data_IF_484345649897
#
_entry.id   IF_484345649897
#
_cell.length_a   1.000
_cell.length_b   1.000
_cell.length_c   1.000
_cell.angle_alpha   90.00
_cell.angle_beta   90.00
_cell.angle_gamma   90.00
#
_symmetry.space_group_name_H-M   'P 1'
#
loop_
_entity.id
_entity.type
_entity.pdbx_description
1 polymer ?
#
# COMPACT_ATOMS: atom_id res chain seq x y z
N UNK A 1 5.97 -12.20 -3.87
CA UNK A 1 4.33 -11.84 -4.30
C UNK A 1 3.69 -12.16 -3.10
N UNK A 2 3.78 -12.87 -2.05
CA UNK A 2 3.51 -12.50 -0.80
C UNK A 2 3.13 -11.39 -0.07
N UNK A 3 4.20 -11.15 0.35
CA UNK A 3 5.08 -9.61 0.82
C UNK A 3 3.97 -8.48 -0.20
N UNK A 4 3.86 -8.34 -1.16
CA UNK A 4 3.10 -7.22 -1.99
C UNK A 4 1.92 -7.23 -1.85
N UNK A 5 1.33 -8.89 -2.05
CA UNK A 5 -0.26 -8.75 -1.60
C UNK A 5 -0.54 -8.64 0.00
N UNK A 6 0.34 -8.95 1.06
CA UNK A 6 0.21 -8.12 2.60
C UNK A 6 0.16 -6.73 2.15
N UNK A 7 0.81 -5.92 1.26
CA UNK A 7 1.06 -4.54 1.49
C UNK A 7 -0.80 -4.14 0.60
N UNK A 8 -0.94 -4.92 -0.14
CA UNK A 8 -2.02 -4.34 -0.72
C UNK A 8 -3.60 -4.51 -0.06
N UNK A 9 -3.33 -5.39 0.78
CA UNK A 9 -4.28 -5.76 1.87
C UNK A 9 -4.14 -4.72 3.07
N UNK A 10 -2.93 -4.38 3.09
CA UNK A 10 -2.69 -2.92 4.08
C UNK A 10 -3.14 -1.42 3.39
N UNK A 11 -2.82 -1.17 2.28
CA UNK A 11 -3.35 0.18 1.58
C UNK A 11 -4.84 -0.14 1.61
N UNK A 12 -5.79 -0.98 0.78
CA UNK A 12 -6.68 -1.07 0.88
C UNK A 12 -7.80 -0.90 2.48
N UNK A 13 -6.93 -1.58 3.77
CA UNK A 13 -7.66 -0.89 4.74
C UNK A 13 -7.45 0.58 5.47
N UNK A 14 -6.16 1.24 5.03
CA UNK A 14 -5.98 2.24 5.43
C UNK A 14 -6.56 3.29 4.36
N UNK A 15 -6.75 3.10 3.40
CA UNK A 15 -7.66 4.00 2.75
C UNK A 15 -9.41 4.21 3.02
N UNK A 16 -10.08 2.75 3.32
CA UNK A 16 -11.22 2.74 3.46
C UNK A 16 -10.95 3.04 4.92
N UNK A 17 -9.82 3.05 5.93
CA UNK A 17 -9.93 3.28 7.39
C UNK A 17 -9.72 5.46 7.12
N UNK A 18 -9.08 5.45 6.32
CA UNK A 18 -9.15 6.90 6.02
C UNK A 18 -10.08 7.36 5.41
N UNK A 19 -10.80 7.00 4.63
CA UNK A 19 -12.26 7.41 3.53
C UNK A 19 -13.39 7.41 4.86
N UNK A 20 -13.36 6.41 5.95
CA UNK A 20 -14.39 6.59 7.14
C UNK A 20 -14.61 7.42 7.91
N UNK A 21 -13.18 7.93 8.01
CA UNK A 21 -12.59 9.28 8.95
C UNK A 21 -12.37 10.74 8.37
N UNK A 22 -12.95 10.64 7.17
CA UNK A 22 -12.06 11.92 6.25
C UNK A 22 -13.50 13.04 6.37
N UNK A 23 -12.79 14.56 6.37
CA UNK A 23 -13.83 15.27 6.76
C UNK A 23 -14.29 16.24 5.47
N UNK A 24 -13.58 16.12 4.15
CA UNK A 24 -14.54 16.37 2.94
C UNK A 24 -14.70 15.01 2.28
N UNK A 25 -15.98 15.64 1.41
CA UNK A 25 -16.37 14.67 0.35
C UNK A 25 -15.19 14.22 -0.55
N UNK A 26 -15.00 15.25 -1.13
CA UNK A 26 -13.66 15.34 -2.32
C UNK A 26 -12.40 14.07 -1.70
N UNK A 27 -11.76 14.00 -0.40
CA UNK A 27 -11.17 13.47 0.02
C UNK A 27 -11.47 12.15 0.29
N UNK A 28 -13.02 11.62 0.81
CA UNK A 28 -13.39 10.57 0.57
C UNK A 28 -13.17 9.52 -0.71
N UNK A 29 -14.26 10.71 -1.36
CA UNK A 29 -14.03 10.06 -2.85
C UNK A 29 -12.98 9.50 -3.30
N UNK A 30 -11.79 10.24 -3.00
CA UNK A 30 -10.28 9.92 -3.84
C UNK A 30 -9.76 8.18 -3.42
N UNK A 31 -10.06 8.47 -1.32
CA UNK A 31 -9.24 7.52 -1.31
C UNK A 31 -10.17 6.10 -1.28
N UNK A 32 -11.78 6.13 -1.77
CA UNK A 32 -12.36 5.10 -2.05
C UNK A 32 -11.58 5.30 -3.43
N UNK A 33 -11.64 5.61 -4.17
CA UNK A 33 -11.66 5.15 -5.89
C UNK A 33 -9.70 4.54 -5.72
N UNK A 34 -9.18 5.29 -4.96
CA UNK A 34 -7.67 4.51 -4.75
C UNK A 34 -7.79 3.62 -3.99
N UNK A 35 -8.64 2.95 -3.02
CA UNK A 35 -8.87 1.95 -2.34
C UNK A 35 -10.18 0.83 -3.78
N UNK A 36 -10.37 1.08 -4.62
CA UNK A 36 -10.53 0.55 -5.54
C UNK A 36 -9.78 -0.25 -6.77
N UNK A 37 -8.92 0.52 -6.93
CA UNK A 37 -7.80 0.76 -7.86
C UNK A 37 -6.79 -0.49 -7.02
N UNK A 38 -6.37 -0.14 -6.10
CA UNK A 38 -6.06 -1.40 -4.84
C UNK A 38 -6.48 -2.96 -4.58
N UNK A 39 -7.58 -2.80 -5.23
CA UNK A 39 -8.33 -4.46 -5.59
C UNK A 39 -7.92 -4.94 -6.47
N UNK A 40 -7.48 -4.31 -7.69
CA UNK A 40 -7.30 -4.95 -8.94
C UNK A 40 -6.08 -5.07 -8.75
N UNK A 41 -4.96 -4.70 -7.45
CA UNK A 41 -4.16 -4.71 -7.37
C UNK A 41 -3.20 -6.21 -6.70
N UNK A 42 -4.69 -6.55 -5.39
CA UNK A 42 -4.54 -7.45 -4.49
C UNK A 42 -4.72 -8.58 -5.68
N UNK A 43 -6.01 -8.42 -6.57
CA UNK A 43 -6.35 -9.73 -7.24
C UNK A 43 -5.24 -10.39 -8.15
N UNK A 44 -4.13 -9.29 -8.98
CA UNK A 44 -3.21 -9.94 -9.26
C UNK A 44 -2.27 -10.59 -8.88
N UNK A 45 -2.39 -10.02 -7.21
CA UNK A 45 -1.37 -10.25 -6.31
C UNK A 45 -1.56 -12.16 -6.00
N UNK A 46 -3.08 -12.21 -5.66
CA UNK A 46 -3.75 -13.17 -5.17
C UNK A 46 -3.30 -14.27 -6.35
N UNK A 47 -3.56 -14.10 -7.74
CA UNK A 47 -4.04 -14.59 -9.19
C UNK A 47 -2.25 -15.09 -9.19
N UNK A 48 -1.73 -14.42 -8.81
CA UNK A 48 -0.13 -14.84 -9.27
C UNK A 48 0.51 -16.14 -7.77
N UNK A 49 0.23 -16.09 -6.89
CA UNK A 49 0.70 -16.73 -5.98
C UNK A 49 -0.03 -17.80 -5.70
N UNK A 50 -1.35 -18.42 -6.12
CA UNK A 50 -1.66 -19.55 -7.05
C UNK A 50 -0.92 -20.02 -8.07
N UNK A 51 -0.58 -19.15 -8.65
CA UNK A 51 0.05 -19.72 -9.89
C UNK A 51 1.72 -20.30 -9.56
N UNK A 52 1.68 -19.81 -8.51
CA UNK A 52 3.04 -20.11 -7.91
C UNK A 52 3.21 -20.80 -6.64
N UNK A 53 2.16 -22.07 -6.29
CA UNK A 53 1.35 -22.78 -5.70
C UNK A 53 2.03 -22.20 -4.28
N UNK A 54 1.59 -20.85 -3.82
CA UNK A 54 1.80 -19.90 -2.74
C UNK A 54 0.88 -19.63 -1.97
N UNK A 55 0.37 -19.83 -0.70
CA UNK A 55 -0.59 -19.43 -0.04
C UNK A 55 -0.31 -17.55 0.53
N UNK A 56 -1.52 -16.69 0.59
CA UNK A 56 -1.71 -15.58 1.34
C UNK A 56 -0.83 -15.48 2.60
N UNK A 57 -0.38 -14.33 3.36
CA UNK A 57 -0.15 -14.56 4.40
C UNK A 57 -1.12 -14.51 5.63
N UNK A 58 -1.02 -15.29 7.22
CA UNK A 58 -1.94 -15.61 7.74
C UNK A 58 -2.67 -14.61 8.35
N UNK A 59 -1.42 -13.37 8.68
CA UNK A 59 -1.63 -12.41 9.54
C UNK A 59 -2.00 -11.47 8.89
N UNK A 60 -2.64 -11.65 7.30
CA UNK A 60 -3.06 -10.88 6.52
C UNK A 60 -4.77 -10.13 7.53
N UNK A 61 -5.72 -10.90 8.39
CA UNK A 61 -6.50 -10.24 9.19
C UNK A 61 -6.24 -9.11 10.39
N UNK A 62 -4.59 -9.37 10.63
CA UNK A 62 -4.36 -8.67 12.25
C UNK A 62 -3.94 -7.28 11.19
N UNK A 63 -3.45 -7.36 10.09
CA UNK A 63 -2.56 -6.05 9.34
C UNK A 63 -3.68 -5.43 8.94
N UNK A 64 -4.68 -6.10 8.51
CA UNK A 64 -5.63 -5.36 8.17
C UNK A 64 -6.49 -4.13 8.86
N UNK A 65 -6.66 -5.18 10.21
CA UNK A 65 -7.09 -4.30 11.45
C UNK A 65 -6.23 -3.46 11.54
N UNK A 66 -5.22 -3.22 11.69
CA UNK A 66 -4.22 -3.04 12.58
C UNK A 66 -4.00 -0.87 11.16
N UNK A 67 -3.81 -1.53 9.82
CA UNK A 67 -3.89 -0.29 8.83
C UNK A 67 -5.28 0.47 8.83
N UNK A 68 -6.73 -0.39 9.00
CA UNK A 68 -7.40 0.41 9.01
C UNK A 68 -7.36 1.30 10.36
N UNK A 69 -7.55 1.22 11.37
CA UNK A 69 -7.51 1.95 12.84
C UNK A 69 -6.43 2.98 12.05
N UNK A 70 -5.18 2.71 11.89
CA UNK A 70 -4.07 3.64 11.51
C UNK A 70 -4.82 4.60 10.63
N UNK A 71 -5.50 3.95 9.40
CA UNK A 71 -5.99 5.12 8.77
C UNK A 71 -7.09 5.78 9.56
N UNK A 72 -8.12 5.66 9.64
CA UNK A 72 -8.89 6.46 10.68
C UNK A 72 -8.42 7.44 11.81
N UNK A 73 -7.11 6.84 12.28
CA UNK A 73 -6.04 7.82 13.35
C UNK A 73 -5.94 8.94 12.60
N UNK A 74 -4.93 8.74 11.25
CA UNK A 74 -4.33 9.33 10.25
C UNK A 74 -5.63 10.58 9.71
N UNK A 75 -6.93 9.86 9.37
CA UNK A 75 -7.91 11.50 8.90
C UNK A 75 -8.14 11.95 9.77
N UNK A 76 -8.58 11.48 11.16
CA UNK A 76 -8.99 12.16 12.32
C UNK A 76 -8.34 13.35 12.43
N UNK A 77 -7.35 13.56 12.10
CA UNK A 77 -6.01 14.25 12.28
C UNK A 77 -5.93 15.58 11.25
N UNK A 78 -6.40 15.33 9.94
CA UNK A 78 -7.39 15.82 9.10
C UNK A 78 -6.62 15.63 7.28
N UNK A 79 -7.31 15.91 6.76
CA UNK A 79 -7.41 15.40 5.07
C UNK A 79 -5.97 15.50 4.74
N UNK A 80 -5.19 16.84 5.10
CA UNK A 80 -3.95 17.31 4.63
C UNK A 80 -2.84 16.06 4.94
N UNK A 81 -3.38 15.49 6.45
CA UNK A 81 -2.59 14.86 7.02
C UNK A 81 -2.45 13.28 6.21
N UNK A 82 -3.64 13.36 6.05
CA UNK A 82 -4.10 11.79 5.76
C UNK A 82 -3.72 11.66 4.25
N UNK A 83 -3.98 12.38 3.21
CA UNK A 83 -2.99 12.21 2.22
C UNK A 83 -1.19 12.45 1.95
N UNK A 84 -1.07 13.39 3.03
CA UNK A 84 0.39 12.76 3.28
C UNK A 84 1.05 11.65 3.64
N UNK A 85 0.12 11.31 4.33
CA UNK A 85 0.42 9.88 4.61
C UNK A 85 -0.21 8.70 3.45
N UNK A 86 -1.07 8.82 2.68
CA UNK A 86 -0.68 8.05 1.12
C UNK A 86 0.10 8.45 0.76
N UNK A 87 0.52 9.67 0.34
CA UNK A 87 1.97 9.77 -0.38
C UNK A 87 3.09 8.86 0.30
N UNK A 88 3.29 8.88 1.92
CA UNK A 88 4.36 8.49 2.15
C UNK A 88 4.49 6.73 1.93
N UNK A 89 2.75 6.40 2.29
CA UNK A 89 2.90 5.00 2.10
C UNK A 89 3.79 4.83 0.26
N UNK A 90 2.78 5.25 -0.58
CA UNK A 90 3.21 4.94 -1.93
C UNK A 90 4.28 5.52 -2.36
N UNK A 91 5.73 5.86 -2.06
CA UNK A 91 6.57 6.45 -1.65
C UNK A 91 7.00 5.30 -1.53
N UNK A 92 6.68 3.63 -0.32
CA UNK A 92 7.43 2.81 0.22
C UNK A 92 7.31 1.76 -0.35
N UNK A 93 5.96 1.86 -1.06
CA UNK A 93 5.46 0.57 -1.80
C UNK A 93 5.95 0.52 -3.19
N UNK A 94 6.26 1.73 -3.85
CA UNK A 94 7.18 1.93 -5.25
C UNK A 94 9.02 1.77 -4.53
N UNK A 95 8.95 1.73 -3.23
CA UNK A 95 10.72 1.56 -3.12
C UNK A 95 10.55 0.31 -2.91
N UNK A 96 9.66 -0.79 -2.55
CA UNK A 96 9.28 -1.97 -2.54
C UNK A 96 9.66 -2.76 -3.52
N UNK A 97 8.41 -2.07 -4.34
CA UNK A 97 8.02 -2.83 -6.32
C UNK A 97 9.70 -2.44 -6.96
N UNK A 98 10.18 -1.53 -6.64
CA UNK A 98 11.65 -1.21 -7.33
C UNK A 98 12.55 -2.27 -6.87
N UNK A 99 12.74 -2.84 -5.50
CA UNK A 99 13.53 -3.47 -4.75
C UNK A 99 13.54 -5.26 -5.27
N UNK A 100 11.92 -5.34 -5.15
CA UNK A 100 11.60 -6.63 -5.99
C UNK A 100 11.60 -6.94 -7.28
N UNK A 101 11.33 -5.52 -8.02
CA UNK A 101 11.97 -6.10 -9.45
C UNK A 101 13.08 -6.60 -9.48
N UNK A 102 14.25 -5.71 -9.06
CA UNK A 102 15.68 -6.17 -8.87
C UNK A 102 15.91 -7.35 -8.96
N UNK A 103 14.90 -8.36 -7.62
CA UNK A 103 15.48 -9.36 -7.07
C UNK A 103 14.52 -11.06 -7.92
N UNK A 104 13.57 -10.18 -8.49
CA UNK A 104 12.91 -11.06 -9.89
C UNK A 104 13.67 -12.03 -10.49
N UNK A 105 13.37 -13.37 -10.26
CA UNK A 105 14.37 -14.62 -11.57
C UNK A 105 14.11 -13.95 -12.82
N UNK A 106 14.68 -13.68 -13.60
CA UNK A 106 14.80 -13.19 -15.01
C UNK A 106 13.54 -13.96 -16.22
N UNK A 107 13.31 -15.30 -15.70
CA UNK A 107 12.21 -15.93 -16.34
C UNK A 107 10.77 -15.84 -15.95
N UNK A 108 10.57 -15.18 -14.50
CA UNK A 108 9.29 -14.95 -14.03
C UNK A 108 8.76 -13.37 -14.44
N UNK A 109 8.58 -13.33 -16.46
CA UNK A 109 7.91 -12.54 -16.97
C UNK A 109 6.78 -12.14 -16.47
N UNK A 110 6.07 -12.72 -15.58
CA UNK A 110 4.77 -12.40 -15.55
C UNK A 110 5.03 -12.06 -14.07
N UNK A 111 5.16 -11.95 -13.29
CA UNK A 111 5.76 -11.54 -11.69
C UNK A 111 5.71 -9.76 -12.44
N UNK A 112 7.07 -9.72 -13.13
CA UNK A 112 7.80 -8.37 -13.55
C UNK A 112 6.90 -7.70 -14.27
N UNK A 113 5.74 -8.09 -15.24
CA UNK A 113 4.82 -7.17 -15.64
C UNK A 113 3.66 -6.49 -14.47
N UNK A 114 3.28 -7.49 -13.88
CA UNK A 114 2.73 -7.03 -12.30
C UNK A 114 2.93 -6.45 -12.00
N UNK A 115 4.38 -6.37 -11.08
CA UNK A 115 4.83 -5.33 -10.64
C UNK A 115 5.23 -3.86 -10.97
N UNK A 116 5.57 -4.24 -11.99
CA UNK A 116 5.76 -2.80 -13.03
C UNK A 116 4.42 -1.89 -13.56
N UNK A 117 3.40 -2.93 -13.23
CA UNK A 117 1.87 -1.86 -13.99
C UNK A 117 1.93 -1.35 -12.25
N UNK A 118 2.06 -2.14 -11.32
CA UNK A 118 1.79 -1.56 -9.79
C UNK A 118 2.51 -0.23 -9.60
N UNK A 119 3.54 -0.40 -9.86
CA UNK A 119 4.60 0.81 -9.09
C UNK A 119 4.74 1.84 -10.52
N UNK A 120 3.87 1.97 -11.65
CA UNK A 120 3.05 2.76 -12.09
C UNK A 120 2.17 3.91 -11.74
N UNK A 121 1.40 2.39 -10.85
CA UNK A 121 0.17 3.25 -10.43
C UNK A 121 0.29 4.21 -8.94
N UNK A 122 1.61 3.53 -8.04
CA UNK A 122 1.71 3.75 -6.94
C UNK A 122 2.48 4.82 -7.16
N UNK A 123 3.32 5.26 -8.01
CA UNK A 123 4.04 6.77 -8.39
C UNK A 123 3.25 7.35 -8.18
N UNK A 124 1.55 7.03 -9.50
CA UNK A 124 0.57 8.09 -9.82
C UNK A 124 -0.03 8.50 -8.54
N UNK A 125 -0.31 7.20 -7.51
CA UNK A 125 -1.28 7.62 -6.61
C UNK A 125 -0.57 8.61 -5.34
N UNK A 126 1.05 8.41 -5.34
CA UNK A 126 1.86 9.08 -4.59
C UNK A 126 1.54 10.47 -5.06
N UNK A 127 1.79 10.77 -5.90
CA UNK A 127 1.60 12.03 -6.78
C UNK A 127 0.50 13.10 -6.57
N UNK A 128 -0.58 12.59 -6.77
CA UNK A 128 -1.53 12.72 -7.21
C UNK A 128 -2.22 13.07 -5.61
N UNK A 129 -1.71 12.43 -4.56
CA UNK A 129 -1.77 12.75 -2.42
C UNK A 129 -1.29 14.14 -2.75
N UNK A 130 -0.11 14.49 -3.21
CA UNK A 130 0.67 15.44 -3.27
C UNK A 130 -0.16 16.94 -3.53
N UNK A 131 -0.49 16.42 -4.74
CA UNK A 131 -1.19 17.45 -5.68
C UNK A 131 -2.56 17.66 -5.30
N UNK A 132 -3.47 17.14 -4.47
CA UNK A 132 -5.02 16.94 -4.07
C UNK A 132 -4.42 17.64 -2.47
N UNK A 133 -3.31 18.46 -1.90
CA UNK A 133 -2.97 19.03 -1.03
C UNK A 133 -2.60 18.24 0.66
N UNK A 134 -2.01 16.65 0.43
CA UNK A 134 -1.53 16.00 1.00
C UNK A 134 -0.20 16.96 1.38
N UNK A 135 0.63 16.75 3.05
CA UNK A 135 1.50 16.70 3.66
C UNK A 135 2.85 16.34 3.47
N UNK A 136 3.88 16.36 2.66
CA UNK A 136 4.85 15.60 2.82
C UNK A 136 5.43 15.45 3.83
N UNK A 137 5.57 14.69 4.41
CA UNK A 137 6.06 13.99 5.82
C UNK A 137 7.60 14.07 5.75
N UNK A 138 8.32 14.84 6.54
CA UNK A 138 9.61 14.95 7.34
C UNK A 138 10.17 13.55 7.27
N UNK A 139 11.60 12.92 6.88
CA UNK A 139 12.64 12.16 6.98
C UNK A 139 11.86 11.41 8.71
N UNK A 140 12.24 12.16 9.52
CA UNK A 140 11.95 10.99 10.75
C UNK A 140 10.49 10.20 10.44
N UNK A 141 9.54 10.94 10.34
CA UNK A 141 8.29 10.10 10.17
C UNK A 141 8.86 8.83 8.99
N UNK A 142 8.54 9.35 8.14
CA UNK A 142 9.05 8.46 6.65
C UNK A 142 10.13 7.13 7.27
N UNK A 143 11.29 7.60 9.00
CA UNK A 143 11.80 6.26 8.92
C UNK A 143 11.17 5.40 9.58
N UNK A 144 10.28 5.91 10.41
CA UNK A 144 9.47 4.79 11.52
C UNK A 144 8.47 4.26 10.97
N UNK A 145 8.02 4.72 9.45
CA UNK A 145 7.17 3.73 8.50
C UNK A 145 7.98 2.83 8.19
N UNK A 146 9.22 3.07 7.49
CA UNK A 146 10.14 2.07 6.69
C UNK A 146 10.19 1.01 7.86
N UNK A 147 10.85 1.19 9.51
CA UNK A 147 10.68 0.21 10.26
C UNK A 147 9.78 -0.72 10.45
N UNK A 148 8.45 0.00 10.51
CA UNK A 148 6.99 -1.10 10.48
C UNK A 148 7.00 -1.52 8.87
N UNK A 149 7.29 -1.12 7.69
CA UNK A 149 7.37 -1.75 6.77
C UNK A 149 8.24 -2.86 6.45
N UNK A 150 9.40 -3.02 7.27
CA UNK A 150 10.75 -3.66 6.91
C UNK A 150 10.09 -4.92 8.31
N UNK A 151 9.47 -4.83 9.53
CA UNK A 151 8.95 -5.28 10.03
C UNK A 151 8.20 -6.42 9.72
N UNK A 152 7.12 -5.67 9.30
CA UNK A 152 5.74 -6.43 8.47
C UNK A 152 6.10 -7.44 7.33
N UNK A 153 7.57 -6.85 6.28
CA UNK A 153 7.89 -8.08 5.51
C UNK A 153 8.47 -8.97 6.03
N UNK A 154 9.17 -8.94 7.01
CA UNK A 154 10.05 -9.96 7.63
C UNK A 154 8.88 -11.21 8.06
N UNK A 155 7.98 -10.55 8.91
CA UNK A 155 7.03 -11.27 9.64
C UNK A 155 6.10 -11.69 8.45
N UNK A 156 5.82 -11.40 7.43
CA UNK A 156 4.93 -11.73 6.25
C UNK A 156 5.45 -12.95 5.31
N UNK A 157 6.88 -12.88 5.69
CA UNK A 157 7.68 -13.86 4.83
C UNK A 157 8.08 -15.15 5.60
N UNK A 158 7.70 -15.15 6.55
CA UNK A 158 7.69 -16.48 7.44
C UNK A 158 6.40 -17.02 8.07
N UNK A 159 5.80 -16.24 8.40
CA UNK A 159 3.96 -16.74 8.69
C UNK A 159 2.89 -16.49 7.38
#
# INVERSE_FOLDING_TARGET
MRVNHTGEVCAQALYQGQALAARSEETRAKLLGAAQEEADHLAWCEARLAELDAEPSRLNPLFYAASFALGAATAMAGDKVSLGFVHATEERVASHLRAHLKALPGDDRKSQLILQQMLNDEERHGAEALEHGGKEFPHPVKDVMTLASQLMTRTTYWI
#
